data_IF_887717130144
#
_entry.id   IF_887717130144
#
_cell.length_a   1.000
_cell.length_b   1.000
_cell.length_c   1.000
_cell.angle_alpha   90.00
_cell.angle_beta   90.00
_cell.angle_gamma   90.00
#
_symmetry.space_group_name_H-M   'P 1'
#
loop_
_entity.id
_entity.type
_entity.pdbx_description
1 polymer ?
#
# COMPACT_ATOMS: atom_id res chain seq x y z
N UNK A 1 -10.65 -29.27 32.59
CA UNK A 1 -9.75 -28.48 32.32
C UNK A 1 -10.38 -27.66 32.05
N UNK A 2 -10.00 -25.75 31.82
CA UNK A 2 -10.63 -25.18 31.61
C UNK A 2 -10.31 -24.66 30.54
N UNK A 3 -10.90 -24.31 29.52
CA UNK A 3 -11.18 -23.95 27.91
C UNK A 3 -10.57 -22.78 28.25
N UNK A 4 -9.32 -22.49 26.89
CA UNK A 4 -8.44 -21.48 26.68
C UNK A 4 -9.70 -20.15 27.37
N UNK A 5 -10.52 -19.65 25.83
CA UNK A 5 -11.67 -18.87 26.44
C UNK A 5 -12.28 -18.62 28.35
N UNK A 6 -12.18 -19.59 28.95
CA UNK A 6 -12.45 -19.91 30.04
C UNK A 6 -11.46 -18.88 31.41
N UNK A 7 -10.21 -19.09 30.66
CA UNK A 7 -8.95 -18.67 31.19
C UNK A 7 -8.85 -17.39 30.79
N UNK A 8 -8.99 -16.73 29.58
CA UNK A 8 -9.39 -15.10 29.62
C UNK A 8 -10.65 -14.43 30.05
N UNK A 9 -11.55 -15.01 30.13
CA UNK A 9 -12.48 -14.28 31.00
C UNK A 9 -12.02 -13.94 32.37
N UNK A 10 -11.35 -14.79 33.08
CA UNK A 10 -10.57 -14.96 34.34
C UNK A 10 -9.94 -13.79 34.91
N UNK A 11 -9.13 -13.68 33.74
CA UNK A 11 -7.71 -12.96 34.30
C UNK A 11 -7.64 -11.22 34.10
N UNK A 12 -9.44 -10.83 33.45
CA UNK A 12 -9.90 -9.85 32.43
C UNK A 12 -8.83 -8.91 31.99
N UNK A 13 -7.51 -9.46 31.39
CA UNK A 13 -6.56 -8.86 30.32
C UNK A 13 -6.90 -9.83 29.11
N UNK A 14 -7.16 -8.63 27.75
CA UNK A 14 -6.95 -9.12 26.79
C UNK A 14 -5.36 -9.22 26.23
N UNK A 15 -4.97 -11.07 26.19
CA UNK A 15 -4.09 -11.07 25.63
C UNK A 15 -3.13 -10.74 24.34
N UNK A 16 -4.20 -10.66 23.75
CA UNK A 16 -4.00 -9.76 22.37
C UNK A 16 -3.92 -8.43 21.94
N UNK A 17 -4.15 -7.90 22.71
CA UNK A 17 -3.73 -6.49 23.17
C UNK A 17 -2.44 -6.41 22.38
N UNK A 18 -1.60 -6.42 21.13
CA UNK A 18 -0.46 -6.01 20.47
C UNK A 18 -1.09 -4.54 20.11
N UNK A 19 -0.84 -3.57 20.82
CA UNK A 19 -0.91 -2.32 20.46
C UNK A 19 0.42 -1.40 19.62
N UNK A 20 -0.02 -1.71 18.00
CA UNK A 20 0.76 -1.05 17.62
C UNK A 20 -0.45 -0.04 16.08
N UNK A 21 -0.23 0.90 15.97
CA UNK A 21 -0.26 1.38 14.29
C UNK A 21 0.62 0.19 13.03
N UNK A 22 -0.40 0.24 12.26
CA UNK A 22 0.20 -0.42 11.23
C UNK A 22 1.71 -0.05 10.90
N UNK A 23 2.60 -0.90 10.58
CA UNK A 23 4.02 -0.87 9.97
C UNK A 23 4.41 0.48 8.81
N UNK A 24 5.07 1.62 9.18
CA UNK A 24 5.02 2.70 8.57
C UNK A 24 4.07 3.42 8.07
N UNK A 25 3.03 3.32 9.24
CA UNK A 25 1.77 4.77 9.75
C UNK A 25 2.55 5.55 10.21
N UNK A 26 2.79 7.07 9.02
CA UNK A 26 3.41 7.84 9.24
C UNK A 26 2.01 9.13 8.84
N UNK A 27 2.44 10.26 9.39
CA UNK A 27 1.26 10.77 8.73
C UNK A 27 1.20 11.47 7.40
N UNK A 28 0.37 11.90 7.08
CA UNK A 28 0.53 11.79 5.19
C UNK A 28 1.06 12.97 4.70
N UNK A 29 1.13 14.21 5.60
CA UNK A 29 2.52 15.30 5.50
C UNK A 29 3.77 14.64 5.26
N UNK A 30 4.02 13.60 6.37
CA UNK A 30 5.19 13.08 6.41
C UNK A 30 5.68 12.24 5.60
N UNK A 31 4.75 11.72 4.83
CA UNK A 31 4.77 11.11 3.74
C UNK A 31 5.18 11.53 2.55
N UNK A 32 4.66 12.82 2.23
CA UNK A 32 4.33 13.54 1.04
C UNK A 32 5.99 14.20 0.91
N UNK A 33 6.29 14.78 2.08
CA UNK A 33 7.19 15.56 2.02
C UNK A 33 8.80 15.49 1.97
N UNK A 34 8.71 14.58 3.14
CA UNK A 34 10.19 13.70 3.27
C UNK A 34 10.58 11.99 1.90
N UNK A 35 10.86 13.11 1.32
CA UNK A 35 11.93 11.88 -0.04
C UNK A 35 12.72 11.05 0.79
N UNK A 36 13.45 11.26 1.35
CA UNK A 36 14.20 9.99 2.22
C UNK A 36 15.59 10.12 1.14
N UNK A 37 16.27 11.22 0.84
CA UNK A 37 17.27 11.91 -0.27
C UNK A 37 17.53 10.58 -1.22
N UNK A 38 15.77 10.38 -1.80
CA UNK A 38 15.83 9.41 -2.62
C UNK A 38 15.21 10.57 -4.36
N UNK A 39 15.20 11.59 -4.09
CA UNK A 39 14.98 12.62 -5.17
C UNK A 39 12.97 12.31 -5.51
N UNK A 40 12.97 12.88 -6.67
CA UNK A 40 11.47 12.67 -7.34
C UNK A 40 11.22 11.44 -7.48
N UNK A 41 11.96 10.12 -7.11
CA UNK A 41 12.03 8.50 -6.86
C UNK A 41 11.24 8.32 -6.20
N UNK A 42 11.58 9.13 -5.11
CA UNK A 42 10.59 8.60 -3.96
C UNK A 42 9.72 9.92 -3.73
N UNK A 43 8.77 10.10 -5.06
CA UNK A 43 7.65 10.87 -4.66
C UNK A 43 6.18 10.16 -4.41
N UNK A 44 5.45 10.36 -3.83
CA UNK A 44 4.23 9.32 -3.38
C UNK A 44 3.24 9.28 -4.15
N UNK A 45 2.74 8.03 -5.08
CA UNK A 45 1.68 7.79 -6.05
C UNK A 45 0.25 7.32 -4.96
N UNK A 46 -0.82 8.12 -4.92
CA UNK A 46 -1.63 7.26 -4.61
C UNK A 46 -2.41 6.28 -5.41
N UNK A 47 -2.65 5.30 -4.08
CA UNK A 47 -3.61 4.26 -4.48
C UNK A 47 -5.13 4.10 -4.07
N UNK A 48 -5.09 5.54 -4.00
CA UNK A 48 -6.75 6.06 -3.27
C UNK A 48 -7.75 5.48 -4.87
N UNK A 49 -8.88 4.81 -3.86
CA UNK A 49 -9.48 3.98 -4.59
C UNK A 49 -10.78 4.92 -5.04
N UNK A 50 -10.88 6.64 -4.72
CA UNK A 50 -11.83 7.38 -5.32
C UNK A 50 -10.92 7.79 -6.94
N UNK A 51 -9.27 8.16 -6.49
CA UNK A 51 -8.69 8.23 -7.77
C UNK A 51 -8.95 7.30 -8.80
N UNK A 52 -8.45 6.16 -8.41
CA UNK A 52 -8.74 5.13 -9.18
C UNK A 52 -9.55 5.00 -9.65
N UNK A 53 -11.19 4.93 -9.04
CA UNK A 53 -12.03 4.62 -9.99
C UNK A 53 -12.71 5.70 -10.28
N UNK A 54 -12.34 6.83 -10.72
CA UNK A 54 -12.33 8.12 -11.93
C UNK A 54 -11.08 8.05 -13.06
N UNK A 55 -10.01 7.15 -12.96
CA UNK A 55 -9.21 7.22 -13.99
C UNK A 55 -9.67 5.68 -14.63
N UNK A 56 -9.35 4.62 -13.83
CA UNK A 56 -10.45 3.11 -13.85
C UNK A 56 -11.65 2.91 -13.53
N UNK A 57 -12.58 2.98 -14.21
CA UNK A 57 -14.04 2.65 -13.83
C UNK A 57 -14.44 1.51 -13.53
N UNK A 58 -13.88 0.23 -13.71
CA UNK A 58 -13.88 -0.92 -14.09
C UNK A 58 -12.18 -1.43 -13.78
N UNK A 59 -12.30 -1.73 -12.27
CA UNK A 59 -10.96 -2.32 -11.60
C UNK A 59 -11.09 -3.72 -12.05
N UNK A 60 -10.15 -4.37 -12.32
CA UNK A 60 -9.75 -5.70 -11.82
C UNK A 60 -10.37 -6.50 -11.04
N UNK A 61 -11.26 -7.36 -10.52
CA UNK A 61 -11.97 -7.77 -9.57
C UNK A 61 -11.53 -9.42 -9.40
N UNK A 62 -11.22 -9.88 -8.28
CA UNK A 62 -10.45 -11.15 -8.43
C UNK A 62 -10.77 -11.90 -6.69
N UNK A 63 -10.50 -12.85 -6.72
CA UNK A 63 -9.95 -13.69 -5.16
C UNK A 63 -8.98 -13.40 -5.35
N UNK A 64 -8.40 -12.78 -3.73
CA UNK A 64 -6.94 -12.59 -3.49
C UNK A 64 -7.35 -13.12 -2.15
N UNK A 65 -5.93 -13.53 -1.10
CA UNK A 65 -5.84 -13.65 0.05
C UNK A 65 -4.97 -12.58 0.99
N UNK A 66 -5.05 -12.95 2.01
CA UNK A 66 -4.74 -11.67 3.02
C UNK A 66 -4.39 -12.36 4.07
N UNK A 67 -3.34 -12.20 4.62
CA UNK A 67 -2.67 -12.93 6.12
C UNK A 67 -2.37 -12.06 6.98
N UNK A 68 -2.95 -12.37 8.27
CA UNK A 68 -3.46 -11.75 9.31
C UNK A 68 -3.31 -12.58 10.89
N UNK A 69 -3.76 -11.91 11.70
CA UNK A 69 -3.76 -12.17 13.00
C UNK A 69 -5.70 -12.26 13.14
N UNK A 70 -5.68 -12.67 14.81
CA UNK A 70 -7.26 -12.72 14.70
C UNK A 70 -7.67 -11.55 15.18
N UNK A 71 -7.09 -10.34 15.84
CA UNK A 71 -7.34 -9.05 15.62
C UNK A 71 -7.79 -8.55 14.91
N UNK A 72 -6.65 -8.89 13.15
CA UNK A 72 -6.71 -8.05 12.25
C UNK A 72 -7.75 -9.04 11.76
N UNK A 73 -8.63 -9.61 11.67
CA UNK A 73 -9.66 -10.19 11.09
C UNK A 73 -10.98 -9.29 11.76
N UNK A 74 -10.83 -9.24 13.26
CA UNK A 74 -11.93 -8.11 13.43
C UNK A 74 -11.82 -6.96 12.86
N UNK A 75 -10.78 -6.31 12.39
CA UNK A 75 -10.48 -4.94 11.75
C UNK A 75 -10.77 -5.37 10.50
N UNK A 76 -10.43 -6.51 9.37
CA UNK A 76 -10.96 -6.24 7.97
C UNK A 76 -12.15 -6.57 8.54
N UNK A 77 -13.36 -6.97 9.11
CA UNK A 77 -14.60 -7.12 8.97
C UNK A 77 -15.74 -5.67 9.46
N UNK A 78 -14.86 -5.25 9.94
CA UNK A 78 -15.28 -3.47 9.94
C UNK A 78 -14.77 -2.50 8.65
N UNK A 79 -13.48 -3.23 7.93
CA UNK A 79 -13.13 -2.14 6.39
C UNK A 79 -14.34 -2.49 5.62
N UNK A 80 -15.05 -3.86 5.18
CA UNK A 80 -15.69 -3.91 4.25
C UNK A 80 -16.77 -2.45 3.86
N UNK A 81 -16.73 -2.43 2.91
CA UNK A 81 -17.43 -1.32 2.45
C UNK A 81 -16.43 -0.16 2.47
N UNK A 82 -16.00 0.20 3.01
CA UNK A 82 -15.12 1.09 3.70
C UNK A 82 -13.90 1.54 2.26
N UNK A 83 -13.32 2.81 2.71
CA UNK A 83 -12.20 3.49 1.83
C UNK A 83 -11.07 3.23 2.01
N UNK A 84 -10.63 1.56 3.00
CA UNK A 84 -9.56 1.43 3.15
C UNK A 84 -8.56 0.37 1.96
N UNK A 85 -7.78 0.68 1.96
CA UNK A 85 -6.70 -0.86 1.18
C UNK A 85 -5.84 -1.63 1.98
N UNK A 86 -5.85 -3.06 1.83
CA UNK A 86 -5.19 -3.43 2.74
C UNK A 86 -4.21 -4.14 1.66
N UNK A 87 -2.51 -4.46 2.31
CA UNK A 87 -2.05 -5.83 0.95
C UNK A 87 -2.80 -7.09 1.29
N UNK A 88 -2.49 -7.62 -0.23
CA UNK A 88 -2.71 -8.83 -0.19
C UNK A 88 -2.12 -10.15 -1.00
N UNK A 89 -2.06 -10.70 -1.45
CA UNK A 89 -1.50 -12.30 -2.49
C UNK A 89 -1.94 -12.82 -2.94
N UNK A 90 -1.47 -13.37 -4.16
CA UNK A 90 -1.63 -14.78 -4.81
C UNK A 90 -1.10 -15.75 -4.49
N UNK A 91 0.08 -15.49 -4.38
CA UNK A 91 1.49 -16.63 -4.21
C UNK A 91 2.02 -15.91 -2.68
N UNK A 92 2.41 -17.33 -1.99
CA UNK A 92 2.94 -17.40 -0.64
C UNK A 92 4.03 -18.40 0.11
N UNK A 93 5.00 -18.41 0.25
CA UNK A 93 5.75 -19.38 0.90
C UNK A 93 4.80 -19.74 2.10
N UNK A 94 4.65 -21.04 1.98
CA UNK A 94 4.38 -21.89 3.50
C UNK A 94 5.02 -21.43 4.55
N UNK A 95 5.84 -21.25 4.75
CA UNK A 95 6.91 -20.66 6.22
C UNK A 95 6.06 -19.44 6.05
N UNK A 96 6.17 -19.07 5.40
CA UNK A 96 5.83 -17.14 5.29
C UNK A 96 4.03 -16.88 6.03
N UNK A 97 3.05 -18.07 5.74
CA UNK A 97 1.75 -18.28 6.19
C UNK A 97 2.02 -18.63 7.30
N UNK A 98 2.58 -19.24 7.91
CA UNK A 98 2.89 -19.65 9.59
C UNK A 98 3.67 -18.82 10.36
N UNK A 99 4.58 -18.33 9.99
CA UNK A 99 5.15 -17.32 11.29
C UNK A 99 4.84 -15.85 10.73
N UNK A 100 4.10 -15.28 9.50
CA UNK A 100 3.56 -14.00 9.30
C UNK A 100 4.64 -13.58 8.49
N UNK A 101 4.47 -12.26 8.39
CA UNK A 101 5.92 -11.51 7.76
C UNK A 101 5.74 -10.16 8.82
N UNK A 102 5.16 -8.98 9.12
CA UNK A 102 5.48 -8.24 9.71
C UNK A 102 4.03 -8.41 10.86
N UNK A 103 3.23 -8.70 11.24
CA UNK A 103 2.21 -9.78 12.26
C UNK A 103 2.44 -10.48 12.07
N UNK A 104 1.91 -11.33 13.40
CA UNK A 104 1.58 -12.72 13.91
C UNK A 104 0.93 -13.44 12.21
N UNK A 105 1.15 -14.34 12.33
CA UNK A 105 0.28 -15.03 11.44
C UNK A 105 -0.96 -16.29 11.40
N UNK A 106 -1.19 -17.05 10.59
CA UNK A 106 -2.09 -18.10 11.36
C UNK A 106 -3.72 -17.96 10.47
N UNK A 107 -3.99 -16.71 10.40
CA UNK A 107 -5.23 -16.37 9.19
C UNK A 107 -4.90 -15.87 7.97
N UNK A 108 -5.40 -16.94 7.20
CA UNK A 108 -5.79 -16.15 5.70
C UNK A 108 -6.90 -16.44 5.06
N UNK A 109 -7.15 -14.64 4.86
CA UNK A 109 -8.69 -14.50 4.58
C UNK A 109 -8.32 -14.59 2.80
N UNK A 110 -10.00 -15.31 2.24
CA UNK A 110 -10.32 -15.32 1.22
C UNK A 110 -11.06 -14.06 0.77
N UNK A 111 -11.14 -13.59 -0.10
CA UNK A 111 -11.74 -12.56 -0.34
C UNK A 111 -12.06 -12.13 -2.33
N UNK A 112 -13.10 -11.72 -2.39
CA UNK A 112 -13.00 -11.23 -3.46
C UNK A 112 -12.76 -9.35 -3.09
N UNK A 113 -12.01 -9.24 -4.07
CA UNK A 113 -11.45 -7.37 -4.19
C UNK A 113 -10.98 -6.66 -5.30
N UNK A 114 -11.74 -5.29 -5.28
CA UNK A 114 -10.83 -4.56 -6.53
C UNK A 114 -9.47 -4.56 -6.49
N UNK A 115 -8.75 -4.79 -7.29
CA UNK A 115 -7.13 -4.90 -7.18
C UNK A 115 -6.40 -2.78 -7.49
N UNK A 116 -5.64 -2.87 -6.88
CA UNK A 116 -5.39 -1.29 -6.65
C UNK A 116 -3.71 -1.27 -7.90
N UNK A 117 -3.07 -2.26 -7.13
CA UNK A 117 -1.76 -2.44 -7.87
C UNK A 117 -1.15 -4.42 -7.60
N UNK A 118 -0.46 -4.33 -8.51
CA UNK A 118 -0.42 -6.46 -8.27
C UNK A 118 0.84 -6.65 -9.00
N UNK A 119 2.40 -6.89 -8.20
CA UNK A 119 3.64 -7.39 -8.50
C UNK A 119 3.76 -8.76 -7.91
N UNK A 120 4.72 -9.40 -8.72
CA UNK A 120 5.56 -10.59 -8.07
C UNK A 120 6.69 -10.40 -7.18
N UNK A 121 6.95 -9.07 -6.61
CA UNK A 121 8.11 -8.59 -5.91
C UNK A 121 7.34 -7.32 -5.11
N UNK A 122 7.64 -7.70 -3.73
CA UNK A 122 7.03 -6.52 -2.74
C UNK A 122 7.11 -5.26 -2.85
N UNK A 123 5.81 -4.18 -2.94
CA UNK A 123 6.22 -2.45 -3.34
C UNK A 123 6.56 -1.54 -2.69
N UNK A 124 6.69 -2.33 -1.28
CA UNK A 124 6.92 -1.51 -0.07
C UNK A 124 5.59 -0.78 -0.26
N UNK A 125 4.03 -1.13 -0.13
CA UNK A 125 3.23 -0.32 -0.16
C UNK A 125 3.07 0.51 1.26
N UNK A 126 2.81 1.35 1.33
CA UNK A 126 2.76 2.41 2.94
C UNK A 126 1.24 2.84 3.27
N UNK A 127 0.92 2.34 4.13
CA UNK A 127 -0.35 3.07 4.72
C UNK A 127 -0.46 4.17 5.29
N UNK A 128 -1.43 5.10 5.11
CA UNK A 128 -1.28 6.46 5.85
C UNK A 128 -2.03 6.24 6.89
N UNK A 129 -2.22 7.59 8.20
CA UNK A 129 -3.16 7.15 9.35
C UNK A 129 -4.77 7.24 8.48
N UNK A 130 -4.83 7.11 7.51
CA UNK A 130 -6.31 7.23 7.25
C UNK A 130 -6.97 5.49 6.59
N UNK A 131 -5.72 4.90 6.14
CA UNK A 131 -5.91 3.37 5.73
C UNK A 131 -5.85 3.37 4.25
N UNK A 132 -5.28 4.51 3.55
CA UNK A 132 -5.31 4.70 2.35
C UNK A 132 -3.89 4.33 2.28
N UNK A 133 -3.41 3.36 0.92
CA UNK A 133 -2.41 2.81 0.54
C UNK A 133 -1.73 3.85 -0.85
N UNK A 134 0.18 3.96 -0.68
CA UNK A 134 0.84 4.22 -1.37
C UNK A 134 1.75 3.73 -2.19
N UNK A 135 2.45 4.20 -3.22
CA UNK A 135 3.82 3.58 -3.55
C UNK A 135 4.74 4.51 -3.86
N UNK A 136 5.65 4.50 -4.22
CA UNK A 136 6.68 5.40 -4.67
C UNK A 136 6.84 5.58 -6.09
N UNK A 137 7.19 6.92 -6.56
CA UNK A 137 7.67 6.48 -8.13
C UNK A 137 8.47 5.08 -8.64
N UNK A 138 9.13 4.98 -7.56
CA UNK A 138 10.37 4.28 -8.29
C UNK A 138 9.91 2.64 -8.36
N UNK A 139 8.18 2.55 -7.15
CA UNK A 139 8.26 1.28 -7.58
C UNK A 139 7.13 0.95 -8.59
N UNK A 140 6.74 2.45 -9.47
CA UNK A 140 6.37 2.17 -10.50
C UNK A 140 7.41 1.95 -12.25
N UNK A 141 8.60 2.34 -11.75
CA UNK A 141 9.88 2.48 -12.83
C UNK A 141 10.55 1.94 -12.77
N UNK A 142 11.23 1.15 -11.72
CA UNK A 142 12.62 0.62 -11.30
C UNK A 142 12.12 -0.92 -11.82
N UNK A 143 13.24 -1.88 -12.86
CA UNK A 143 12.92 -2.97 -13.08
C UNK A 143 12.73 -4.18 -12.08
N UNK A 144 12.11 -5.03 -12.60
CA UNK A 144 11.71 -6.16 -11.30
C UNK A 144 13.29 -6.77 -10.13
N UNK A 145 14.05 -6.40 -11.47
CA UNK A 145 15.28 -6.65 -10.91
C UNK A 145 16.46 -5.48 -10.36
N UNK A 146 15.88 -4.73 -9.56
CA UNK A 146 16.13 -3.54 -9.05
C UNK A 146 16.70 -3.97 -7.68
N UNK A 147 17.58 -3.67 -6.85
CA UNK A 147 17.49 -3.81 -5.35
C UNK A 147 16.67 -3.31 -4.92
N UNK A 148 15.81 -1.85 -5.31
CA UNK A 148 14.10 -1.85 -4.65
C UNK A 148 13.45 -2.16 -5.57
N UNK A 149 12.80 -3.75 -6.03
CA UNK A 149 11.81 -4.07 -7.42
C UNK A 149 10.86 -3.04 -7.27
N UNK A 150 10.37 -3.01 -9.37
CA UNK A 150 9.74 -2.14 -9.08
C UNK A 150 8.78 -2.77 -10.65
N UNK A 151 7.47 -2.07 -10.99
CA UNK A 151 7.24 -2.69 -12.27
C UNK A 151 7.77 -2.47 -13.75
N UNK A 152 8.77 -2.51 -13.29
CA UNK A 152 9.40 -2.08 -14.70
C UNK A 152 8.87 -1.04 -16.01
N UNK A 153 8.00 0.24 -15.56
CA UNK A 153 7.62 1.35 -15.90
C UNK A 153 8.42 2.49 -16.73
N UNK A 154 9.88 2.33 -16.25
CA UNK A 154 11.08 3.35 -16.96
C UNK A 154 10.82 3.99 -17.82
N UNK A 155 11.10 3.45 -18.82
CA UNK A 155 11.09 4.25 -20.33
C UNK A 155 9.66 4.49 -21.05
N UNK A 156 8.86 3.69 -20.35
CA UNK A 156 7.11 4.28 -20.82
C UNK A 156 6.68 5.22 -19.64
N UNK A 157 7.03 6.06 -18.55
CA UNK A 157 6.71 6.80 -17.66
C UNK A 157 7.53 7.99 -17.50
N UNK A 158 8.80 8.43 -18.31
CA UNK A 158 9.67 8.89 -18.35
C UNK A 158 8.89 10.51 -18.23
N UNK A 159 7.84 10.69 -19.18
CA UNK A 159 6.93 11.29 -19.58
C UNK A 159 6.32 12.17 -17.64
N UNK A 160 5.88 11.25 -17.15
CA UNK A 160 5.37 11.34 -16.10
C UNK A 160 5.92 12.25 -14.96
N UNK A 161 7.01 11.36 -15.00
CA UNK A 161 8.15 12.16 -13.99
C UNK A 161 8.42 13.06 -14.16
N UNK A 162 8.57 13.96 -15.41
CA UNK A 162 8.62 15.69 -15.61
C UNK A 162 6.82 15.97 -15.65
N UNK A 163 6.30 15.76 -15.87
CA UNK A 163 4.95 16.19 -15.11
C UNK A 163 4.57 15.99 -13.50
N UNK A 164 5.35 15.07 -12.68
CA UNK A 164 5.17 15.39 -11.30
C UNK A 164 6.16 16.45 -11.20
N UNK A 165 7.28 16.44 -11.57
CA UNK A 165 8.20 17.66 -11.33
C UNK A 165 7.76 19.28 -11.54
N UNK A 166 6.87 19.16 -12.79
CA UNK A 166 6.34 20.55 -13.14
C UNK A 166 4.67 20.61 -12.06
N UNK A 167 3.90 19.32 -11.73
CA UNK A 167 3.60 19.45 -10.48
C UNK A 167 3.91 20.08 -9.24
N UNK A 168 5.29 19.59 -8.53
CA UNK A 168 5.20 20.29 -7.59
C UNK A 168 6.31 21.74 -7.76
N UNK A 169 7.05 22.12 -8.82
CA UNK A 169 6.92 23.39 -8.69
C UNK A 169 5.49 24.01 -8.76
N UNK A 170 4.83 24.06 -9.40
CA UNK A 170 3.71 24.69 -9.18
C UNK A 170 2.96 24.75 -8.05
N UNK A 171 2.57 23.63 -7.45
CA UNK A 171 2.13 23.83 -5.95
C UNK A 171 3.33 24.87 -5.21
N UNK A 172 4.78 24.38 -4.78
CA UNK A 172 5.58 25.10 -4.16
C UNK A 172 5.20 26.82 -4.43
N UNK A 173 5.58 27.06 -5.66
CA UNK A 173 4.86 28.55 -6.30
C UNK A 173 3.34 28.90 -5.66
N UNK A 174 2.64 28.37 -5.72
CA UNK A 174 1.18 28.46 -5.31
C UNK A 174 1.36 28.94 -3.68
N UNK A 175 1.89 27.83 -2.81
CA UNK A 175 2.05 28.20 -1.75
C UNK A 175 3.60 29.10 -0.55
N UNK A 176 4.29 29.35 -1.56
CA UNK A 176 5.06 29.93 -0.42
C UNK A 176 5.81 31.47 -1.80
N UNK A 177 6.57 31.41 -1.22
CA UNK A 177 7.72 32.72 -2.07
C UNK A 177 8.86 32.13 -2.25
N UNK A 178 8.90 31.04 -2.67
CA UNK A 178 10.13 30.71 -3.36
C UNK A 178 11.15 31.18 -4.19
N UNK A 179 12.08 31.22 -4.61
CA UNK A 179 12.41 32.26 -5.39
C UNK A 179 12.82 31.89 -6.88
N UNK A 180 12.40 32.29 -7.63
CA UNK A 180 12.63 32.20 -9.36
C UNK A 180 14.16 31.66 -9.85
N UNK A 181 15.03 32.97 -9.00
CA UNK A 181 16.36 32.23 -9.22
C UNK A 181 17.27 31.24 -8.35
N UNK A 182 16.97 30.08 -8.91
CA UNK A 182 17.34 29.14 -8.22
C UNK A 182 17.74 27.69 -9.16
N UNK A 183 18.96 27.30 -8.72
CA UNK A 183 19.34 26.27 -9.55
C UNK A 183 19.16 24.69 -8.36
N UNK A 184 17.48 25.10 -7.32
CA UNK A 184 17.03 24.14 -6.72
C UNK A 184 16.71 22.90 -7.48
N UNK A 185 16.97 21.53 -6.90
CA UNK A 185 16.07 20.52 -7.49
C UNK A 185 14.93 20.31 -6.80
N UNK A 186 13.85 19.95 -7.33
CA UNK A 186 12.52 20.23 -7.20
C UNK A 186 12.04 19.70 -5.51
N UNK A 187 13.10 18.14 -5.79
CA UNK A 187 13.00 17.48 -4.52
C UNK A 187 13.66 18.23 -3.35
N UNK A 188 14.35 19.22 -3.33
CA UNK A 188 14.93 19.94 -1.97
C UNK A 188 14.16 21.13 -1.62
N UNK A 189 13.46 21.69 -2.78
CA UNK A 189 12.43 22.70 -2.37
C UNK A 189 11.42 22.42 -2.06
N UNK A 190 11.00 21.07 -2.44
CA UNK A 190 9.53 20.63 -2.22
C UNK A 190 9.65 20.01 -0.64
N UNK A 191 10.58 19.42 -0.30
CA UNK A 191 11.18 18.92 1.03
C UNK A 191 11.05 20.38 2.26
N UNK A 192 11.84 21.35 2.01
CA UNK A 192 11.62 22.70 2.13
C UNK A 192 10.13 23.42 2.42
N UNK A 193 9.52 23.36 1.58
CA UNK A 193 8.03 23.54 1.99
C UNK A 193 7.85 22.70 2.68
N UNK A 194 7.89 21.47 2.71
CA UNK A 194 7.46 20.82 4.07
C UNK A 194 7.32 21.11 5.61
N UNK A 195 8.67 21.26 5.59
CA UNK A 195 9.68 21.80 6.83
C UNK A 195 8.32 22.94 7.33
N UNK A 196 8.47 24.16 6.22
CA UNK A 196 8.20 25.76 6.86
C UNK A 196 6.68 25.23 7.30
N UNK A 197 5.75 24.81 6.35
CA UNK A 197 4.39 24.64 6.75
C UNK A 197 4.32 23.79 7.58
N UNK A 198 4.95 22.56 8.23
CA UNK A 198 4.93 22.03 9.42
C UNK A 198 5.33 22.74 10.69
N UNK A 199 6.06 23.87 10.43
CA UNK A 199 6.43 24.82 11.72
C UNK A 199 5.88 26.39 11.84
N UNK A 200 5.42 26.51 10.60
CA UNK A 200 4.73 28.35 10.37
C UNK A 200 3.02 27.98 10.11
N UNK A 201 2.76 27.25 9.47
CA UNK A 201 1.09 27.03 8.59
C UNK A 201 0.41 25.76 8.40
N UNK A 202 0.18 25.61 9.86
CA UNK A 202 -0.83 23.87 9.91
C UNK A 202 -1.85 24.15 9.26
N UNK A 203 -2.79 24.93 8.53
CA UNK A 203 -3.76 25.48 8.01
C UNK A 203 -3.69 25.28 6.83
N UNK A 204 -2.48 25.76 6.01
CA UNK A 204 -1.90 25.69 4.80
C UNK A 204 -1.38 24.15 4.21
N UNK A 205 -0.86 23.37 4.98
CA UNK A 205 -0.65 21.93 4.92
C UNK A 205 -2.28 21.42 4.22
N UNK A 206 -3.49 21.43 4.49
CA UNK A 206 -4.45 20.66 4.07
C UNK A 206 -4.49 21.09 2.39
N UNK A 207 -4.39 22.30 2.09
CA UNK A 207 -4.37 23.26 1.05
C UNK A 207 -3.50 22.53 0.20
N UNK A 208 -1.97 22.43 0.18
CA UNK A 208 -1.42 21.56 -0.26
C UNK A 208 -1.13 20.27 -0.69
N UNK A 209 -1.51 19.75 0.52
CA UNK A 209 -2.05 18.04 0.46
C UNK A 209 -3.40 17.75 -1.03
N UNK A 210 -4.04 18.65 -0.65
CA UNK A 210 -5.22 18.78 -1.58
C UNK A 210 -4.73 18.65 -3.26
N UNK A 211 -4.12 19.81 -3.55
CA UNK A 211 -3.47 20.02 -4.75
C UNK A 211 -2.70 19.29 -5.39
N UNK A 212 -1.85 18.64 -4.43
CA UNK A 212 -0.84 17.58 -4.70
C UNK A 212 -1.73 16.43 -5.10
N UNK A 213 -3.18 15.59 -4.60
CA UNK A 213 -3.70 14.97 -5.39
C UNK A 213 -4.59 14.90 -6.08
N UNK A 214 -5.10 16.07 -6.44
CA UNK A 214 -5.61 16.71 -7.80
C UNK A 214 -4.51 16.65 -8.81
N UNK A 215 -3.51 17.33 -8.41
CA UNK A 215 -2.41 17.01 -9.30
C UNK A 215 -2.29 15.84 -10.12
N UNK A 216 -1.69 14.81 -9.36
CA UNK A 216 -1.55 13.20 -9.36
C UNK A 216 -2.99 12.34 -9.97
N UNK A 217 -4.17 13.23 -9.90
CA UNK A 217 -4.91 12.49 -10.30
C UNK A 217 -5.16 12.84 -12.11
N UNK A 218 -4.49 14.43 -12.03
CA UNK A 218 -4.78 14.77 -13.93
C UNK A 218 -3.17 13.82 -14.01
N UNK A 219 -2.21 13.64 -13.42
CA UNK A 219 -1.45 13.36 -14.67
C UNK A 219 -1.36 11.12 -14.50
N UNK A 220 -2.30 10.84 -13.44
CA UNK A 220 -2.85 9.55 -13.41
C UNK A 220 -3.18 9.38 -14.80
N UNK A 221 -4.75 10.53 -15.05
CA UNK A 221 -5.70 10.31 -16.38
C UNK A 221 -4.53 10.52 -17.22
N UNK A 222 -3.55 11.42 -17.48
CA UNK A 222 -3.23 11.45 -18.48
C UNK A 222 -2.23 10.17 -18.91
N UNK A 223 -1.41 9.72 -18.04
CA UNK A 223 -0.97 7.95 -18.22
C UNK A 223 -1.40 6.93 -18.34
N UNK A 224 -3.27 7.03 -17.54
CA UNK A 224 -3.67 6.14 -17.75
C UNK A 224 -3.95 4.87 -18.49
N UNK A 225 -3.92 4.87 -19.87
CA UNK A 225 -3.34 3.13 -20.47
C UNK A 225 -2.02 2.28 -19.68
N UNK A 226 -0.92 3.79 -20.29
CA UNK A 226 0.35 3.00 -19.28
C UNK A 226 0.07 2.37 -18.32
N UNK A 227 -0.11 3.23 -16.99
CA UNK A 227 -0.58 2.94 -15.78
C UNK A 227 -1.61 1.52 -15.43
N UNK A 228 -2.74 1.87 -16.31
CA UNK A 228 -3.29 0.86 -16.11
C UNK A 228 -2.46 -0.50 -16.78
N UNK A 229 -2.34 -0.70 -17.38
CA UNK A 229 -1.34 -2.15 -17.80
C UNK A 229 -0.31 -2.24 -16.85
N UNK A 230 0.25 -1.48 -16.60
CA UNK A 230 1.32 -1.59 -15.54
C UNK A 230 0.92 -2.55 -14.00
N UNK A 231 0.23 -2.15 -13.52
CA UNK A 231 -0.42 -1.86 -12.27
C UNK A 231 -1.27 -3.09 -12.21
N UNK A 232 -1.85 -3.97 -13.20
CA UNK A 232 -2.79 -4.95 -13.25
C UNK A 232 -1.89 -6.18 -14.14
N UNK A 233 -0.39 -5.92 -14.77
CA UNK A 233 -0.23 -6.95 -15.17
C UNK A 233 -0.09 -7.93 -14.73
N UNK A 234 0.30 -8.06 -13.69
CA UNK A 234 0.73 -9.41 -12.56
C UNK A 234 -0.81 -10.06 -11.93
N UNK A 235 -1.66 -9.70 -12.48
CA UNK A 235 -3.28 -10.03 -11.90
C UNK A 235 -3.17 -11.33 -13.34
N UNK A 236 -2.73 -10.67 -14.30
CA UNK A 236 -3.22 -12.16 -15.71
C UNK A 236 -2.14 -12.99 -15.49
N UNK A 237 -0.73 -13.17 -15.09
CA UNK A 237 0.40 -14.22 -14.73
C UNK A 237 0.16 -14.84 -13.60
N UNK A 238 0.08 -14.34 -12.13
CA UNK A 238 0.20 -14.63 -11.58
C UNK A 238 1.26 -15.87 -10.67
N UNK A 239 2.11 -15.82 -10.76
CA UNK A 239 3.41 -16.30 -11.18
C UNK A 239 4.97 -16.00 -11.21
N UNK A 240 5.03 -15.93 -9.98
CA UNK A 240 6.44 -15.64 -9.83
C UNK A 240 7.93 -15.82 -10.74
N UNK A 241 8.51 -15.30 -11.23
CA UNK A 241 9.47 -15.82 -12.74
C UNK A 241 10.59 -15.56 -11.28
N UNK A 242 11.66 -16.81 -11.75
CA UNK A 242 12.98 -16.50 -11.07
C UNK A 242 13.51 -15.34 -11.25
N UNK A 243 13.82 -14.64 -10.30
CA UNK A 243 15.71 -13.79 -10.36
C UNK A 243 16.27 -13.88 -11.40
N UNK A 244 17.13 -13.39 -12.38
CA UNK A 244 17.39 -14.23 -13.57
C UNK A 244 19.48 -14.34 -12.83
N UNK A 245 19.60 -13.44 -11.99
CA UNK A 245 21.30 -13.76 -11.35
C UNK A 245 20.97 -15.05 -10.41
N UNK A 246 19.89 -14.83 -9.35
CA UNK A 246 20.41 -15.97 -8.53
C UNK A 246 19.43 -17.22 -8.97
N UNK A 247 18.45 -16.89 -9.29
CA UNK A 247 17.37 -18.45 -9.64
C UNK A 247 16.52 -18.01 -8.75
N UNK A 248 16.01 -17.08 -7.69
CA UNK A 248 15.70 -17.34 -6.74
C UNK A 248 14.41 -17.09 -6.70
N UNK A 249 13.10 -17.27 -5.86
CA UNK A 249 12.03 -16.55 -6.59
C UNK A 249 11.16 -15.87 -5.33
N UNK A 250 10.68 -14.85 -4.87
CA UNK A 250 10.11 -14.20 -3.95
C UNK A 250 9.27 -14.92 -2.70
N UNK A 251 9.24 -14.72 -1.78
CA UNK A 251 8.76 -15.71 -1.16
C UNK A 251 6.87 -15.24 -0.49
N UNK A 252 6.88 -14.22 -1.25
CA UNK A 252 5.11 -13.94 -1.66
C UNK A 252 5.38 -12.55 -2.79
N UNK A 253 4.27 -12.91 -3.23
CA UNK A 253 3.85 -11.57 -3.72
C UNK A 253 3.30 -10.38 -3.46
N UNK A 254 3.03 -9.18 -3.94
CA UNK A 254 2.13 -7.83 -3.19
C UNK A 254 1.28 -7.42 -4.42
N UNK A 255 0.37 -7.66 -3.65
CA UNK A 255 -0.90 -6.80 -4.21
C UNK A 255 -1.41 -5.88 -2.71
N UNK A 256 -1.83 -4.10 -3.46
CA UNK A 256 -3.11 -4.02 -2.75
C UNK A 256 -4.31 -4.10 -3.20
N UNK A 257 -5.26 -4.03 -2.47
CA UNK A 257 -6.24 -4.20 -2.74
C UNK A 257 -7.58 -3.25 -2.03
N UNK A 258 -8.69 -2.96 -2.47
CA UNK A 258 -9.97 -2.50 -1.80
C UNK A 258 -11.26 -3.13 -2.08
N UNK A 259 -12.10 -2.32 -1.60
CA UNK A 259 -13.79 -3.17 -1.91
C UNK A 259 -13.53 -4.43 -2.00
N UNK A 260 -13.35 -5.13 -0.93
CA UNK A 260 -13.20 -6.21 -0.73
C UNK A 260 -14.23 -7.19 0.00
N UNK A 261 -14.76 -8.23 -0.34
CA UNK A 261 -15.52 -9.09 0.33
C UNK A 261 -15.26 -10.39 0.81
N UNK A 262 -15.43 -10.47 1.87
CA UNK A 262 -14.71 -11.89 2.67
C UNK A 262 -16.00 -13.04 2.68
N UNK A 263 -15.13 -13.99 1.54
CA UNK A 263 -15.51 -15.32 1.42
C UNK A 263 -15.10 -16.67 2.69
N UNK A 264 -14.37 -17.05 3.24
CA UNK A 264 -13.50 -17.65 3.80
C UNK A 264 -12.43 -17.47 4.43
N UNK A 265 -12.33 -18.05 5.56
CA UNK A 265 -10.90 -17.65 6.37
C UNK A 265 -10.81 -19.05 6.85
N UNK A 266 -9.05 -19.10 5.93
CA UNK A 266 -8.67 -20.41 6.69
C UNK A 266 -7.89 -20.00 7.41
N UNK A 267 -7.27 -21.22 8.50
CA UNK A 267 -6.96 -21.05 9.77
C UNK A 267 -5.81 -22.03 9.82
N UNK A 268 -4.49 -21.66 10.02
CA UNK A 268 -2.64 -22.53 10.46
C UNK A 268 -3.51 -23.94 11.44
N UNK A 269 -3.01 -24.65 10.82
CA UNK A 269 -2.92 -26.13 12.10
C UNK A 269 -2.42 -26.27 13.50
N UNK A 270 -2.16 -25.16 13.71
CA UNK A 270 -2.07 -24.29 14.90
C UNK A 270 -3.02 -23.71 16.13
N UNK A 271 -3.56 -23.21 15.34
CA UNK A 271 -4.89 -22.71 15.88
C UNK A 271 -6.34 -23.38 15.53
N UNK A 272 -6.58 -24.37 14.84
CA UNK A 272 -7.39 -25.57 14.50
C UNK A 272 -8.02 -26.01 15.12
N UNK A 273 -7.13 -26.54 16.35
CA UNK A 273 -8.00 -27.02 17.45
C UNK A 273 -9.10 -25.83 18.46
N UNK A 274 -9.12 -24.67 18.10
CA UNK A 274 -9.81 -23.64 18.97
C UNK A 274 -10.91 -23.46 18.15
N UNK A 275 -11.25 -24.25 17.12
CA UNK A 275 -12.55 -24.27 16.22
C UNK A 275 -13.23 -25.50 16.10
N UNK A 276 -12.62 -26.78 16.84
CA UNK A 276 -12.62 -28.27 15.87
C UNK A 276 -14.54 -28.43 16.51
N UNK A 277 -14.70 -28.22 17.70
CA UNK A 277 -16.19 -27.45 17.95
C UNK A 277 -17.59 -26.50 17.49
N UNK A 278 -17.03 -25.77 16.53
CA UNK A 278 -17.84 -24.75 15.81
C UNK A 278 -18.10 -25.56 14.55
N UNK A 279 -19.80 -25.79 14.68
CA UNK A 279 -20.46 -26.64 13.95
C UNK A 279 -21.11 -25.06 12.54
N UNK A 280 -20.44 -24.03 12.40
CA UNK A 280 -20.85 -23.05 11.73
C UNK A 280 -19.45 -22.83 10.38
N UNK A 281 -18.25 -24.15 10.66
CA UNK A 281 -17.49 -24.16 9.26
C UNK A 281 -17.33 -25.17 8.56
N UNK A 282 -18.36 -24.98 7.58
CA UNK A 282 -18.64 -25.61 6.52
C UNK A 282 -18.34 -25.06 5.18
#
# INVERSE_FOLDING_TARGET
>A
MKTYQQLLFEIGVDPFKIVGAPAWTESLSTMLFDLQGGGLKNVMIPLSPAIMKRVWPKPVRTTVFHLTDYTGLGKLKKMQGGKKSISAFFNMDAMVIQTGIKSEGGYIIEMDADILIASQDDLSSQPDKTGRRWVTFQSLVNPPTDPMPGLGGGAKLRGMEKDIEKMLWKIIKTHSDYPDQTPSEVEIAWTELGDEMRIMYKKTMGLIIKDYLDGMEVIMKKNSRVLGNLLTAYTKKRIAEPDPDSGDKPMWDELVVNNFKIKKVHISPEFGPDFEDDDDID
#
